data_IF_689391889079
#
_entry.id   IF_689391889079
#
_cell.length_a   1.000
_cell.length_b   1.000
_cell.length_c   1.000
_cell.angle_alpha   90.00
_cell.angle_beta   90.00
_cell.angle_gamma   90.00
#
_symmetry.space_group_name_H-M   'P 1'
#
loop_
_entity.id
_entity.type
_entity.pdbx_description
1 polymer ?
#
# COMPACT_ATOMS: atom_id res chain seq x y z
N UNK A 1 41.40 -9.89 -1.92
CA UNK A 1 40.36 -9.46 -2.71
C UNK A 1 39.68 -11.20 -1.79
N UNK A 2 39.57 -12.28 -1.85
CA UNK A 2 38.51 -13.11 -1.64
C UNK A 2 38.18 -12.68 -0.10
N UNK A 3 38.77 -12.39 0.74
CA UNK A 3 38.83 -11.47 2.17
C UNK A 3 38.03 -10.53 2.24
N UNK A 4 38.34 -9.78 1.63
CA UNK A 4 37.00 -8.42 1.29
C UNK A 4 35.50 -8.54 0.59
N UNK A 5 35.95 -9.88 -0.29
CA UNK A 5 34.75 -10.36 -0.90
C UNK A 5 33.21 -10.79 0.33
N UNK A 6 34.11 -11.43 0.98
CA UNK A 6 33.99 -12.63 2.20
C UNK A 6 33.00 -11.45 3.33
N UNK A 7 33.65 -10.30 3.58
CA UNK A 7 33.24 -9.43 4.29
C UNK A 7 32.30 -8.33 3.81
N UNK A 8 32.07 -8.21 2.39
CA UNK A 8 30.75 -7.82 1.87
C UNK A 8 29.97 -8.25 2.19
N UNK A 9 30.15 -9.78 1.45
CA UNK A 9 28.90 -10.32 1.38
C UNK A 9 28.25 -10.75 2.90
N UNK A 10 28.79 -10.66 3.46
CA UNK A 10 28.69 -10.94 5.33
C UNK A 10 27.54 -9.88 5.91
N UNK A 11 28.14 -8.67 5.24
CA UNK A 11 27.40 -7.40 6.16
C UNK A 11 26.28 -7.34 5.26
N UNK A 12 26.23 -7.77 3.80
CA UNK A 12 24.64 -7.46 2.78
C UNK A 12 24.36 -8.08 3.52
N UNK A 13 24.14 -9.77 4.08
CA UNK A 13 23.32 -10.96 4.26
C UNK A 13 22.74 -10.38 5.59
N UNK A 14 23.46 -10.02 7.11
CA UNK A 14 23.04 -9.26 7.87
C UNK A 14 21.97 -8.23 7.46
N UNK A 15 22.24 -7.14 6.35
CA UNK A 15 21.43 -5.72 6.29
C UNK A 15 20.01 -6.53 6.18
N UNK A 16 20.15 -7.35 4.77
CA UNK A 16 19.14 -7.97 4.47
C UNK A 16 17.94 -8.90 5.69
N UNK A 17 18.41 -9.77 6.53
CA UNK A 17 18.43 -10.08 7.57
C UNK A 17 17.37 -8.94 8.19
N UNK A 18 18.00 -7.95 8.68
CA UNK A 18 17.72 -7.00 9.50
C UNK A 18 16.73 -6.34 9.15
N UNK A 19 16.65 -6.01 7.74
CA UNK A 19 15.26 -5.39 6.72
C UNK A 19 13.91 -6.48 7.09
N UNK A 20 14.42 -7.59 7.10
CA UNK A 20 13.37 -8.44 6.85
C UNK A 20 12.90 -8.50 8.54
N UNK A 21 13.21 -8.92 9.55
CA UNK A 21 12.80 -9.08 10.96
C UNK A 21 11.58 -9.34 10.96
N UNK A 22 10.99 -7.73 10.37
CA UNK A 22 9.26 -8.29 11.15
C UNK A 22 8.70 -9.13 9.94
N UNK A 23 9.04 -9.85 8.60
CA UNK A 23 8.33 -10.19 7.93
C UNK A 23 8.49 -11.93 8.44
N UNK A 24 10.23 -12.34 9.14
CA UNK A 24 10.44 -13.56 9.37
C UNK A 24 10.58 -13.58 11.06
N UNK A 25 9.75 -13.10 11.18
CA UNK A 25 9.71 -13.31 12.90
C UNK A 25 8.48 -13.18 13.54
N UNK A 26 7.62 -12.28 12.42
CA UNK A 26 6.13 -12.50 12.74
C UNK A 26 5.52 -13.36 11.87
N UNK A 27 4.58 -14.32 13.01
CA UNK A 27 3.54 -15.51 12.50
C UNK A 27 2.53 -15.45 11.45
N UNK A 28 2.88 -14.03 11.06
CA UNK A 28 1.88 -13.53 9.57
C UNK A 28 2.68 -12.44 8.87
N UNK A 29 3.85 -12.50 8.91
CA UNK A 29 4.77 -11.61 7.90
C UNK A 29 4.00 -10.70 6.89
N UNK A 30 3.16 -10.31 6.70
CA UNK A 30 2.66 -9.75 5.69
C UNK A 30 3.43 -7.95 5.42
N UNK A 31 3.90 -7.91 4.20
CA UNK A 31 4.41 -6.62 3.67
C UNK A 31 2.87 -5.59 4.31
N UNK A 32 3.51 -4.53 4.43
CA UNK A 32 2.02 -4.04 4.93
C UNK A 32 1.14 -3.21 3.76
N UNK A 33 -0.17 -3.32 3.61
CA UNK A 33 -0.94 -2.52 2.42
C UNK A 33 -0.51 -1.12 2.33
N UNK A 34 0.45 -0.89 1.30
CA UNK A 34 1.17 0.50 1.26
C UNK A 34 -0.25 1.10 0.40
N UNK A 35 -1.14 0.45 -0.28
CA UNK A 35 -2.31 0.49 -1.27
C UNK A 35 -3.46 1.75 0.09
N UNK A 36 -4.04 2.92 -0.43
CA UNK A 36 -4.48 3.83 0.67
C UNK A 36 -5.68 3.28 0.92
N UNK A 37 -6.54 2.36 -0.15
CA UNK A 37 -7.90 1.77 0.15
C UNK A 37 -7.84 0.93 1.10
N UNK A 38 -6.94 -0.06 1.13
CA UNK A 38 -6.22 -1.74 1.52
C UNK A 38 -5.90 -1.24 2.86
N UNK A 39 -6.11 0.17 3.27
CA UNK A 39 -5.08 0.59 4.66
C UNK A 39 -6.30 0.72 6.09
N UNK A 40 -6.91 -0.27 6.16
CA UNK A 40 -7.82 -0.05 7.75
C UNK A 40 -7.49 1.30 8.99
N UNK A 41 -6.35 1.41 9.14
CA UNK A 41 -6.05 2.68 9.84
C UNK A 41 -6.22 4.33 9.14
N UNK A 42 -6.18 3.84 7.65
CA UNK A 42 -6.41 4.96 6.99
C UNK A 42 -7.89 5.25 6.81
N UNK A 43 -8.61 4.08 6.35
CA UNK A 43 -10.00 4.30 6.56
C UNK A 43 -10.66 4.05 7.97
N UNK A 44 -10.07 4.21 8.89
CA UNK A 44 -10.57 4.74 10.13
C UNK A 44 -10.39 6.06 10.67
N UNK A 45 -9.56 6.77 9.87
CA UNK A 45 -9.30 8.42 9.78
C UNK A 45 -10.67 9.00 8.56
N UNK A 46 -11.31 7.92 7.82
CA UNK A 46 -12.06 8.71 6.48
C UNK A 46 -11.31 9.12 5.60
N UNK A 47 -9.67 8.25 5.46
CA UNK A 47 -8.85 9.18 4.34
C UNK A 47 -9.20 7.56 3.26
N UNK A 48 -9.77 7.84 2.42
CA UNK A 48 -10.07 7.53 0.62
C UNK A 48 -9.24 7.26 0.00
N UNK A 49 -9.16 6.72 -1.20
CA UNK A 49 -8.72 7.23 -2.14
C UNK A 49 -8.89 8.69 -3.17
N UNK A 50 -7.89 9.30 -3.66
CA UNK A 50 -8.08 10.64 -4.34
C UNK A 50 -9.23 10.41 -5.23
N UNK A 51 -9.24 9.87 -5.53
CA UNK A 51 -10.75 9.69 -6.95
C UNK A 51 -11.92 9.32 -6.19
N UNK A 52 -12.45 8.71 -5.21
CA UNK A 52 -13.72 8.42 -4.09
C UNK A 52 -13.81 10.13 -3.20
N UNK A 53 -12.27 10.25 -2.84
CA UNK A 53 -12.90 11.42 -1.71
C UNK A 53 -13.25 12.56 -3.03
N UNK A 54 -12.65 13.00 -4.39
CA UNK A 54 -12.76 13.56 -5.19
C UNK A 54 -14.30 13.67 -5.52
N UNK A 55 -14.56 12.38 -5.83
CA UNK A 55 -16.54 12.04 -6.20
C UNK A 55 -17.06 12.74 -4.57
N UNK A 56 -16.73 12.56 -3.47
CA UNK A 56 -17.78 12.46 -2.41
C UNK A 56 -17.58 14.47 -2.31
N UNK A 57 -16.73 15.02 -2.81
CA UNK A 57 -16.45 16.31 -2.28
C UNK A 57 -17.07 17.05 -3.60
N UNK A 58 -17.49 16.54 -4.61
CA UNK A 58 -18.14 17.50 -5.85
C UNK A 58 -19.08 17.97 -5.68
N UNK A 59 -19.65 18.92 -5.49
CA UNK A 59 -21.17 19.44 -5.60
C UNK A 59 -22.30 19.03 -6.73
N UNK A 60 -23.18 18.57 -6.40
CA UNK A 60 -24.27 18.59 -7.42
C UNK A 60 -24.52 19.81 -8.29
N UNK A 61 -24.06 19.16 -9.67
CA UNK A 61 -24.35 20.52 -10.67
C UNK A 61 -25.23 19.29 -11.63
N UNK A 62 -26.59 20.17 -11.79
CA UNK A 62 -27.06 19.75 -12.81
C UNK A 62 -27.07 19.47 -14.61
N UNK A 63 -26.04 20.47 -14.91
CA UNK A 63 -25.07 20.07 -16.39
C UNK A 63 -24.17 19.87 -16.02
N UNK A 64 -23.47 19.06 -14.86
CA UNK A 64 -22.45 17.65 -15.23
C UNK A 64 -23.00 16.81 -16.10
N UNK A 65 -21.91 16.27 -17.01
CA UNK A 65 -21.38 15.68 -17.87
C UNK A 65 -21.36 13.72 -16.84
N UNK A 66 -22.01 13.10 -17.67
CA UNK A 66 -22.11 12.04 -16.94
C UNK A 66 -20.66 11.38 -17.07
N UNK A 67 -20.07 10.97 -15.61
CA UNK A 67 -18.31 9.98 -15.87
C UNK A 67 -18.60 8.53 -16.50
N UNK A 68 -18.00 7.98 -17.28
CA UNK A 68 -17.99 6.35 -17.31
C UNK A 68 -17.84 5.52 -16.08
N UNK A 69 -18.76 4.90 -15.52
CA UNK A 69 -18.60 4.60 -14.56
C UNK A 69 -17.78 2.77 -15.10
N UNK A 70 -16.53 2.91 -14.38
CA UNK A 70 -16.32 1.56 -14.80
C UNK A 70 -16.96 0.34 -14.06
N UNK A 71 -17.18 -0.69 -14.46
CA UNK A 71 -18.16 -1.67 -14.94
C UNK A 71 -18.16 -2.29 -13.12
N UNK A 72 -18.44 -1.93 -12.53
CA UNK A 72 -18.45 -3.10 -11.34
C UNK A 72 -17.79 -3.48 -10.38
N UNK A 73 -16.34 -3.54 -10.87
CA UNK A 73 -15.76 -4.14 -10.22
C UNK A 73 -14.59 -3.65 -9.19
N UNK A 74 -15.05 -2.47 -8.75
CA UNK A 74 -13.72 -1.52 -7.95
C UNK A 74 -14.42 -1.01 -6.66
N UNK A 75 -15.22 -1.64 -6.14
CA UNK A 75 -15.83 -2.00 -4.75
C UNK A 75 -15.70 -2.85 -3.99
N UNK A 76 -15.81 -4.25 -4.35
CA UNK A 76 -15.88 -5.52 -3.63
C UNK A 76 -14.31 -6.37 -3.36
N UNK A 77 -13.28 -5.54 -2.74
CA UNK A 77 -12.42 -5.87 -1.81
C UNK A 77 -12.06 -5.02 -0.49
N UNK A 78 -13.07 -4.57 0.13
CA UNK A 78 -12.89 -3.47 1.57
C UNK A 78 -12.99 -4.19 2.43
#
# INVERSE_FOLDING_TARGET
>A
MLKTILFTVLIVAISIALFSVKILFTKNGKFPNTHVSGNKALRRKGIGCVQSQDREARQTNPHAIVERMPNGKEQENN
#
